data_IF_597030458420
#
_entry.id   IF_597030458420
#
_cell.length_a   1.000
_cell.length_b   1.000
_cell.length_c   1.000
_cell.angle_alpha   90.00
_cell.angle_beta   90.00
_cell.angle_gamma   90.00
#
_symmetry.space_group_name_H-M   'P 1'
#
loop_
_entity.id
_entity.type
_entity.pdbx_description
1 polymer ?
#
# COMPACT_ATOMS: atom_id res chain seq x y z
N UNK A 1 -3.86 8.79 -10.61
CA UNK A 1 -3.81 7.81 -9.34
C UNK A 1 -3.21 7.63 -7.93
N UNK A 2 -2.36 8.93 -7.18
CA UNK A 2 -2.06 9.25 -6.05
C UNK A 2 -3.49 9.38 -5.45
N UNK A 3 -4.56 10.21 -5.88
CA UNK A 3 -5.83 10.35 -5.17
C UNK A 3 -6.26 9.25 -4.93
N UNK A 4 -6.62 8.08 -5.56
CA UNK A 4 -7.41 6.81 -5.48
C UNK A 4 -6.59 6.05 -4.19
N UNK A 5 -5.29 5.83 -4.07
CA UNK A 5 -4.90 5.21 -2.88
C UNK A 5 -5.18 5.81 -1.85
N UNK A 6 -4.71 7.53 -1.77
CA UNK A 6 -5.10 8.48 -0.74
C UNK A 6 -6.51 8.02 0.06
N UNK A 7 -7.46 8.30 -1.16
CA UNK A 7 -9.16 8.18 -0.28
C UNK A 7 -9.36 6.22 -0.25
N UNK A 8 -8.64 5.30 -0.55
CA UNK A 8 -8.72 4.34 0.14
C UNK A 8 -8.01 4.38 1.45
N UNK A 9 -7.24 4.88 1.35
CA UNK A 9 -6.43 4.65 3.01
C UNK A 9 -7.30 5.54 4.46
N UNK A 10 -7.83 6.51 3.40
CA UNK A 10 -8.24 7.29 4.21
C UNK A 10 -9.60 7.04 4.67
N UNK A 11 -10.40 5.99 3.59
CA UNK A 11 -11.64 5.36 4.02
C UNK A 11 -11.50 3.87 4.98
N UNK A 12 -10.35 3.60 5.02
CA UNK A 12 -9.95 2.43 5.77
C UNK A 12 -9.88 2.65 7.34
N UNK A 13 -9.55 3.91 7.45
CA UNK A 13 -8.94 4.82 8.96
C UNK A 13 -10.49 5.42 8.85
N UNK A 14 -11.53 5.65 8.37
CA UNK A 14 -12.19 6.24 9.32
C UNK A 14 -13.90 5.38 8.82
N UNK A 15 -13.98 4.04 8.28
CA UNK A 15 -15.01 3.50 8.48
C UNK A 15 -15.67 2.30 10.20
N UNK A 16 -14.03 2.01 10.54
CA UNK A 16 -13.89 1.49 11.64
C UNK A 16 -14.66 2.87 12.69
N UNK A 17 -14.37 4.10 12.37
CA UNK A 17 -14.74 4.86 13.64
C UNK A 17 -16.59 5.13 13.61
N UNK A 18 -17.01 4.77 12.30
CA UNK A 18 -18.47 4.79 11.92
C UNK A 18 -18.89 3.40 12.45
N UNK A 19 -18.35 2.64 12.76
CA UNK A 19 -19.13 1.45 13.84
C UNK A 19 -19.01 0.08 12.92
N UNK A 20 -18.12 0.68 11.85
CA UNK A 20 -18.16 -0.79 10.33
C UNK A 20 -17.33 -1.99 10.78
N UNK A 21 -16.35 -1.76 12.09
CA UNK A 21 -15.36 -2.84 12.41
C UNK A 21 -14.01 -2.17 10.86
N UNK A 22 -12.89 -3.32 10.82
CA UNK A 22 -11.99 -3.13 10.22
C UNK A 22 -12.45 -3.80 9.04
N UNK A 23 -12.08 -2.50 7.85
CA UNK A 23 -12.03 -2.78 6.49
C UNK A 23 -10.91 -3.42 5.78
N UNK A 24 -10.98 -4.77 5.52
CA UNK A 24 -9.73 -5.31 4.45
C UNK A 24 -9.62 -4.99 3.04
N UNK A 25 -10.85 -4.82 2.69
CA UNK A 25 -10.96 -4.53 1.10
C UNK A 25 -11.76 -3.52 0.72
N UNK A 26 -11.84 -2.82 -0.22
CA UNK A 26 -13.02 -1.87 -0.72
C UNK A 26 -12.78 -1.64 -2.28
N UNK A 27 -14.42 -1.89 -2.96
CA UNK A 27 -14.59 -1.92 -4.30
C UNK A 27 -15.21 -0.43 -4.38
N UNK A 28 -14.62 0.05 -5.69
CA UNK A 28 -15.34 1.23 -6.36
C UNK A 28 -15.22 0.84 -7.57
N UNK A 29 -16.80 1.16 -8.13
CA UNK A 29 -17.22 0.87 -9.69
C UNK A 29 -17.46 2.65 -9.96
N UNK A 30 -17.07 2.78 -11.04
CA UNK A 30 -16.95 3.62 -12.22
C UNK A 30 -18.00 3.52 -13.45
N UNK A 31 -17.68 4.12 -14.27
CA UNK A 31 -18.55 4.37 -15.41
C UNK A 31 -17.89 3.49 -16.33
N UNK A 32 -16.32 3.19 -16.15
CA UNK A 32 -15.36 2.22 -17.38
C UNK A 32 -14.47 1.34 -16.76
N UNK A 33 -14.37 1.90 -14.91
CA UNK A 33 -13.42 0.80 -14.03
C UNK A 33 -14.13 -0.18 -13.27
N UNK A 34 -13.53 -0.58 -12.69
CA UNK A 34 -13.87 -1.28 -11.61
C UNK A 34 -12.76 -0.97 -10.71
N UNK A 35 -12.74 -0.96 -9.27
CA UNK A 35 -11.17 -0.59 -8.82
C UNK A 35 -11.77 -1.17 -7.44
N UNK A 36 -10.71 -2.45 -6.84
CA UNK A 36 -10.68 -3.39 -5.98
C UNK A 36 -9.53 -2.89 -5.18
N UNK A 37 -9.09 -2.56 -4.34
CA UNK A 37 -8.28 -2.41 -3.18
C UNK A 37 -8.14 -3.38 -1.87
N UNK A 38 -6.75 -3.47 -1.50
CA UNK A 38 -7.15 -4.59 -0.06
C UNK A 38 -6.02 -3.75 0.52
N UNK A 39 -5.88 -4.08 2.14
CA UNK A 39 -5.36 -3.88 2.90
C UNK A 39 -4.26 -5.77 3.24
N UNK A 40 -2.88 -5.43 2.80
CA UNK A 40 -2.42 -6.63 3.35
C UNK A 40 -1.14 -6.10 4.56
N UNK A 41 -2.02 -6.29 5.69
CA UNK A 41 -1.28 -6.76 7.05
C UNK A 41 -1.05 -7.74 7.92
N UNK A 42 0.13 -8.51 7.53
CA UNK A 42 1.01 -9.82 8.12
C UNK A 42 0.97 -9.77 9.66
N UNK A 43 1.31 -8.76 10.14
CA UNK A 43 1.69 -8.72 11.68
C UNK A 43 2.14 -7.24 11.92
N UNK A 44 1.97 -6.76 13.12
CA UNK A 44 2.48 -5.69 13.45
C UNK A 44 3.88 -4.85 13.45
N UNK A 45 4.65 -5.75 13.08
CA UNK A 45 6.20 -6.00 12.86
C UNK A 45 6.85 -4.86 11.53
N UNK A 46 5.75 -5.37 10.43
CA UNK A 46 6.44 -4.56 9.57
C UNK A 46 4.85 -3.88 8.54
N UNK A 47 4.87 -3.08 7.74
CA UNK A 47 4.25 -1.73 7.44
C UNK A 47 3.23 -2.80 6.57
N UNK A 48 2.03 -2.03 6.54
CA UNK A 48 1.18 -2.53 5.95
C UNK A 48 1.03 -2.01 4.10
N UNK A 49 0.78 -3.03 3.51
CA UNK A 49 1.07 -3.17 1.70
C UNK A 49 -0.39 -2.91 1.56
N UNK A 50 -1.04 -2.00 0.74
CA UNK A 50 -2.15 -1.82 -0.17
C UNK A 50 -1.67 -2.34 -1.72
N UNK A 51 -2.39 -3.09 -1.68
CA UNK A 51 -2.55 -3.59 -3.54
C UNK A 51 -4.20 -2.88 -4.07
N UNK A 52 -3.65 -2.36 -5.08
CA UNK A 52 -4.85 -1.57 -5.86
C UNK A 52 -4.90 -2.43 -7.00
N UNK A 53 -5.99 -3.14 -7.28
CA UNK A 53 -6.29 -3.71 -9.00
C UNK A 53 -7.19 -3.18 -9.76
N UNK A 54 -7.32 -2.47 -11.00
CA UNK A 54 -7.87 -2.06 -12.01
C UNK A 54 -8.58 -3.14 -12.83
N UNK A 55 -9.73 -3.29 -12.64
CA UNK A 55 -10.33 -3.84 -13.79
C UNK A 55 -11.47 -2.89 -15.10
N UNK A 56 -11.40 -3.66 -16.02
CA UNK A 56 -12.93 -2.93 -16.99
C UNK A 56 -13.99 -2.85 -15.88
N UNK A 57 -14.96 -2.18 -16.46
CA UNK A 57 -16.41 -2.68 -15.96
C UNK A 57 -16.71 -3.67 -15.79
N UNK A 58 -16.86 -4.30 -16.96
CA UNK A 58 -17.20 -5.78 -17.53
C UNK A 58 -16.04 -6.74 -17.03
N UNK A 59 -14.97 -6.23 -16.13
CA UNK A 59 -14.60 -7.38 -15.53
C UNK A 59 -15.25 -8.18 -14.32
N UNK A 60 -14.76 -9.73 -14.05
CA UNK A 60 -15.22 -10.61 -12.99
C UNK A 60 -14.77 -10.13 -12.18
N UNK A 61 -16.32 -10.00 -10.81
CA UNK A 61 -15.54 -9.14 -10.06
C UNK A 61 -15.20 -10.18 -9.21
N UNK A 62 -15.48 -11.45 -9.00
CA UNK A 62 -14.80 -12.73 -8.32
C UNK A 62 -13.57 -12.93 -8.43
N UNK A 63 -13.20 -12.98 -9.71
CA UNK A 63 -12.07 -13.02 -10.19
C UNK A 63 -10.57 -11.74 -9.55
N UNK A 64 -11.69 -10.68 -9.43
CA UNK A 64 -10.70 -9.56 -8.77
C UNK A 64 -10.56 -9.52 -7.57
N UNK A 65 -11.69 -10.13 -6.75
CA UNK A 65 -11.81 -10.05 -5.49
C UNK A 65 -10.88 -11.54 -4.37
N UNK A 66 -10.85 -12.28 -5.46
CA UNK A 66 -9.71 -13.21 -5.03
C UNK A 66 -8.17 -13.22 -5.30
N UNK A 67 -7.96 -11.71 -6.04
CA UNK A 67 -6.56 -11.68 -6.37
C UNK A 67 -6.11 -11.67 -5.25
N UNK A 68 -5.99 -11.11 -4.13
CA UNK A 68 -5.36 -11.33 -3.32
C UNK A 68 -4.30 -12.27 -2.65
N UNK A 69 -5.83 -13.54 -2.35
CA UNK A 69 -4.97 -14.22 -1.84
C UNK A 69 -3.49 -15.19 -2.33
N UNK A 70 -3.86 -15.09 -4.05
CA UNK A 70 -2.15 -15.69 -4.60
C UNK A 70 -1.33 -15.08 -4.14
N UNK A 71 -1.28 -13.17 -4.60
CA UNK A 71 -0.09 -12.22 -3.88
C UNK A 71 0.01 -12.31 -2.79
N UNK A 72 -0.32 -13.08 -1.78
CA UNK A 72 0.14 -12.80 -0.19
C UNK A 72 1.56 -13.10 -0.24
N UNK A 73 1.96 -14.19 -1.04
CA UNK A 73 3.47 -14.45 -0.60
C UNK A 73 4.39 -13.43 -1.04
N UNK A 74 3.84 -12.64 -2.05
CA UNK A 74 4.57 -11.72 -3.22
C UNK A 74 4.56 -10.46 -1.74
N UNK A 75 3.53 -10.16 -1.52
CA UNK A 75 3.05 -8.82 -0.65
C UNK A 75 3.67 -8.90 0.83
N UNK A 76 3.63 -10.08 0.62
CA UNK A 76 4.61 -10.32 2.36
C UNK A 76 6.39 -10.26 2.10
N UNK A 77 6.88 -10.77 1.07
CA UNK A 77 8.46 -10.01 0.74
C UNK A 77 7.98 -8.49 0.59
N UNK A 78 7.23 -8.40 0.06
CA UNK A 78 7.31 -6.45 -0.01
C UNK A 78 7.56 -5.82 1.21
N UNK A 79 6.29 -6.47 1.93
CA UNK A 79 6.07 -5.75 3.36
C UNK A 79 7.60 -5.61 4.57
N UNK A 80 8.19 -7.17 4.02
CA UNK A 80 9.16 -6.98 5.04
C UNK A 80 10.84 -6.38 4.61
N UNK A 81 10.72 -6.09 2.80
CA UNK A 81 11.83 -5.51 2.31
C UNK A 81 11.35 -3.89 2.48
N UNK A 82 9.95 -3.27 2.60
CA UNK A 82 9.66 -2.24 3.44
C UNK A 82 10.25 -1.65 4.68
N UNK A 83 10.28 -2.79 5.83
CA UNK A 83 10.12 -2.86 6.79
C UNK A 83 12.24 -2.71 7.09
N UNK A 84 12.45 -3.19 6.55
CA UNK A 84 14.12 -3.21 6.60
C UNK A 84 14.65 -1.56 5.92
N UNK A 85 13.91 -0.87 4.81
CA UNK A 85 13.85 -0.09 4.32
C UNK A 85 14.02 1.13 5.59
N UNK A 86 12.66 0.77 6.24
CA UNK A 86 12.29 2.08 7.28
C UNK A 86 13.33 2.08 7.84
N UNK A 87 13.86 0.93 8.59
CA UNK A 87 14.96 0.39 9.64
C UNK A 87 16.06 1.17 9.31
N UNK A 88 16.60 1.07 8.02
CA UNK A 88 17.91 1.63 7.61
C UNK A 88 17.63 3.10 7.32
N UNK A 89 16.85 3.77 7.09
CA UNK A 89 16.55 5.25 7.37
C UNK A 89 16.23 5.77 8.27
N UNK A 90 15.91 4.75 9.14
CA UNK A 90 15.94 5.32 11.16
C UNK A 90 17.25 5.01 11.33
N UNK A 91 17.95 4.53 10.84
CA UNK A 91 19.34 4.45 11.55
C UNK A 91 20.13 5.50 10.94
N UNK A 92 19.91 6.21 9.47
CA UNK A 92 20.72 7.08 9.02
C UNK A 92 20.00 8.56 9.58
N UNK A 93 18.53 8.45 9.56
CA UNK A 93 18.15 9.63 10.77
C UNK A 93 18.52 9.93 12.09
N UNK A 94 18.99 8.61 12.77
CA UNK A 94 19.72 8.82 14.03
C UNK A 94 20.97 9.22 14.28
N UNK A 95 21.68 8.80 12.79
CA UNK A 95 23.34 8.93 12.76
C UNK A 95 23.30 10.54 12.90
N UNK A 96 22.00 11.37 12.26
CA UNK A 96 22.30 12.44 11.80
C UNK A 96 21.94 13.63 12.44
N UNK A 97 21.81 13.49 14.07
CA UNK A 97 21.80 14.77 15.04
C UNK A 97 22.83 16.08 15.11
N UNK A 98 23.44 16.01 13.79
CA UNK A 98 24.47 16.84 13.15
C UNK A 98 23.68 17.75 11.45
N UNK A 99 23.03 17.64 11.34
CA UNK A 99 23.07 18.83 10.17
C UNK A 99 23.68 18.75 8.84
N UNK A 100 23.68 17.62 8.37
CA UNK A 100 24.04 17.61 6.28
C UNK A 100 22.93 17.19 5.79
N UNK A 101 22.78 17.89 4.90
CA UNK A 101 21.56 17.41 3.40
C UNK A 101 22.63 16.64 2.31
N UNK A 102 21.68 15.46 2.32
CA UNK A 102 22.35 14.88 1.64
C UNK A 102 21.60 15.05 0.48
N UNK A 103 22.22 15.55 -0.88
CA UNK A 103 21.83 15.86 -2.46
C UNK A 103 22.28 14.13 -2.62
N UNK A 104 21.23 13.86 -3.29
CA UNK A 104 20.88 12.86 -3.84
C UNK A 104 21.72 13.18 -5.49
N UNK A 105 22.55 12.87 -5.95
CA UNK A 105 23.35 12.69 -6.83
C UNK A 105 22.66 11.68 -8.02
N UNK A 106 21.92 11.82 -9.00
CA UNK A 106 21.01 11.25 -9.93
C UNK A 106 22.47 11.23 -11.12
N UNK A 107 22.90 9.49 -10.98
CA UNK A 107 23.87 8.67 -11.32
C UNK A 107 22.86 8.80 -12.92
N UNK A 108 22.78 9.66 -13.83
CA UNK A 108 22.37 9.71 -15.09
C UNK A 108 23.58 9.80 -16.28
N UNK A 109 23.95 8.37 -16.38
CA UNK A 109 24.89 7.93 -17.55
C UNK A 109 25.67 8.65 -18.28
N UNK A 110 27.18 8.19 -17.97
CA UNK A 110 27.78 8.12 -19.30
C UNK A 110 27.31 7.67 -20.48
#
# INVERSE_FOLDING_TARGET
>A
MTYVVTSFIASVQQLPKLGFGEVQHMITKYQDMTICQFVYAPNESTPPVYLTAVGTNACDLGALTSLEVPLRPLLGVLASKAAERFEQEAMLTRTDAGGHFYRILRTDAT
#
